data_IF_505644035447
#
_entry.id   IF_505644035447
#
_cell.length_a   1.000
_cell.length_b   1.000
_cell.length_c   1.000
_cell.angle_alpha   90.00
_cell.angle_beta   90.00
_cell.angle_gamma   90.00
#
_symmetry.space_group_name_H-M   'P 1'
#
loop_
_entity.id
_entity.type
_entity.pdbx_description
1 polymer ?
#
# COMPACT_ATOMS: atom_id res chain seq x y z
N UNK A 1 -11.34 -23.93 10.36
CA UNK A 1 -11.00 -24.17 9.35
C UNK A 1 -12.13 -25.47 8.44
N UNK A 2 -12.69 -24.59 7.96
CA UNK A 2 -14.02 -24.94 6.72
C UNK A 2 -12.83 -25.89 5.61
N UNK A 3 -13.08 -27.61 5.88
CA UNK A 3 -12.76 -28.44 5.28
C UNK A 3 -13.57 -28.60 4.12
N UNK A 4 -13.37 -28.18 2.89
CA UNK A 4 -13.93 -28.14 1.68
C UNK A 4 -14.55 -29.64 0.82
N UNK A 5 -15.88 -30.23 1.27
CA UNK A 5 -15.87 -31.88 0.41
C UNK A 5 -15.40 -31.95 -0.32
N UNK A 6 -14.73 -31.36 -0.92
CA UNK A 6 -14.53 -32.24 -2.59
C UNK A 6 -12.87 -32.05 -2.66
N UNK A 7 -12.10 -32.71 -1.36
CA UNK A 7 -10.63 -32.72 -0.86
C UNK A 7 -9.80 -32.28 -1.97
N UNK A 8 -10.08 -31.24 -3.15
CA UNK A 8 -9.86 -30.73 -4.11
C UNK A 8 -9.50 -29.56 -3.63
N UNK A 9 -7.93 -29.14 -4.25
CA UNK A 9 -7.59 -27.39 -4.05
C UNK A 9 -7.87 -26.24 -5.04
N UNK A 10 -8.64 -25.54 -4.63
CA UNK A 10 -9.15 -24.33 -5.46
C UNK A 10 -9.37 -23.64 -5.22
N UNK A 11 -9.44 -22.23 -6.34
CA UNK A 11 -9.09 -20.77 -6.22
C UNK A 11 -10.44 -20.23 -6.81
N UNK A 12 -10.95 -19.16 -5.95
CA UNK A 12 -11.74 -18.74 -6.61
C UNK A 12 -10.96 -17.18 -7.08
N UNK A 13 -11.59 -17.08 -8.17
CA UNK A 13 -10.92 -15.71 -8.89
C UNK A 13 -11.71 -14.33 -9.10
N UNK A 14 -11.64 -13.23 -8.83
CA UNK A 14 -12.08 -11.96 -8.95
C UNK A 14 -11.46 -11.40 -9.39
N UNK A 15 -11.89 -10.76 -10.89
CA UNK A 15 -10.71 -9.31 -11.30
C UNK A 15 -11.97 -8.23 -10.53
N UNK A 16 -10.74 -7.37 -10.18
CA UNK A 16 -10.81 -6.07 -9.66
C UNK A 16 -10.80 -4.82 -10.34
N UNK A 17 -11.22 -3.85 -11.39
CA UNK A 17 -10.70 -2.97 -12.41
C UNK A 17 -11.68 -1.80 -12.65
N UNK A 18 -11.14 -0.56 -13.03
CA UNK A 18 -11.49 0.58 -12.82
C UNK A 18 -12.40 0.68 -14.27
N UNK A 19 -13.49 1.28 -14.66
CA UNK A 19 -13.94 1.64 -15.45
C UNK A 19 -13.68 2.89 -16.23
N UNK A 20 -14.44 3.42 -17.16
CA UNK A 20 -13.90 4.59 -18.17
C UNK A 20 -14.71 6.01 -17.03
N UNK A 21 -15.56 5.35 -16.00
CA UNK A 21 -16.14 6.26 -15.41
C UNK A 21 -15.06 6.71 -13.98
N UNK A 22 -14.45 5.90 -13.62
CA UNK A 22 -13.21 6.15 -12.92
C UNK A 22 -14.17 5.01 -11.73
N UNK A 23 -15.22 4.26 -11.64
CA UNK A 23 -15.96 3.61 -10.51
C UNK A 23 -14.92 2.18 -10.48
N UNK A 24 -14.43 1.59 -9.12
CA UNK A 24 -14.18 0.42 -9.19
C UNK A 24 -15.35 -0.96 -9.74
N UNK A 25 -14.86 -1.83 -10.48
CA UNK A 25 -15.83 -3.23 -10.23
C UNK A 25 -14.75 -4.32 -9.64
N UNK A 26 -15.90 -5.28 -9.52
CA UNK A 26 -15.04 -6.30 -9.42
C UNK A 26 -16.29 -7.30 -10.04
N UNK A 27 -15.16 -8.53 -10.83
CA UNK A 27 -16.50 -9.21 -11.17
C UNK A 27 -15.69 -10.93 -11.08
N UNK A 28 -16.54 -11.68 -10.69
CA UNK A 28 -16.25 -12.80 -10.45
C UNK A 28 -16.12 -14.05 -11.82
N UNK A 29 -14.58 -14.12 -11.61
CA UNK A 29 -14.29 -15.18 -13.34
C UNK A 29 -14.98 -16.13 -12.59
N UNK A 30 -14.46 -16.92 -12.03
CA UNK A 30 -14.51 -18.88 -11.58
C UNK A 30 -13.91 -19.07 -10.58
N UNK A 31 -14.25 -20.45 -10.44
CA UNK A 31 -13.53 -21.29 -9.81
C UNK A 31 -12.49 -22.11 -10.44
N UNK A 32 -10.85 -22.26 -9.90
CA UNK A 32 -10.14 -22.73 -10.73
C UNK A 32 -9.03 -23.87 -9.74
N UNK A 33 -9.48 -24.92 -10.20
CA UNK A 33 -8.71 -26.58 -9.53
C UNK A 33 -7.36 -26.24 -9.83
N UNK A 34 -6.49 -26.21 -8.60
CA UNK A 34 -5.11 -26.38 -8.76
C UNK A 34 -4.58 -27.49 -8.06
N UNK A 35 -3.61 -28.15 -8.11
CA UNK A 35 -3.08 -29.46 -7.93
C UNK A 35 -2.47 -29.19 -6.20
N UNK A 36 -1.93 -27.74 -5.94
CA UNK A 36 -1.45 -27.22 -4.46
C UNK A 36 -1.76 -26.08 -5.05
N UNK A 37 -1.43 -25.48 -3.56
CA UNK A 37 -1.65 -24.13 -3.25
C UNK A 37 0.44 -23.42 -3.33
N UNK A 38 1.28 -24.04 -3.94
CA UNK A 38 2.35 -22.71 -4.35
C UNK A 38 2.34 -22.06 -5.00
N UNK A 39 3.12 -21.44 -4.83
CA UNK A 39 3.26 -19.84 -5.57
C UNK A 39 2.90 -19.87 -7.96
N UNK A 40 3.90 -21.45 -7.67
CA UNK A 40 4.38 -21.33 -9.18
C UNK A 40 2.97 -22.19 -9.54
N UNK A 41 2.23 -22.63 -9.10
CA UNK A 41 0.85 -23.78 -9.57
C UNK A 41 -0.58 -22.70 -9.74
N UNK A 42 0.05 -21.75 -8.62
CA UNK A 42 -1.30 -20.40 -8.68
C UNK A 42 -0.66 -19.61 -9.95
N UNK A 43 0.57 -19.27 -9.89
CA UNK A 43 0.69 -18.62 -11.56
C UNK A 43 0.14 -18.74 -12.45
N UNK A 44 0.53 -20.69 -12.62
CA UNK A 44 0.68 -21.45 -13.46
C UNK A 44 -1.15 -21.17 -14.48
N UNK A 45 -1.79 -21.33 -13.45
CA UNK A 45 -3.43 -21.34 -13.48
C UNK A 45 -3.89 -19.93 -13.65
N UNK A 46 -3.49 -18.74 -13.16
CA UNK A 46 -3.39 -17.91 -13.51
C UNK A 46 -3.22 -17.10 -15.00
N UNK A 47 -2.11 -17.74 -15.59
CA UNK A 47 -1.49 -17.45 -16.27
C UNK A 47 -2.46 -18.13 -17.74
N UNK A 48 -3.09 -19.07 -17.11
CA UNK A 48 -3.65 -20.09 -18.13
C UNK A 48 -5.33 -19.32 -18.24
N UNK A 49 -6.20 -18.77 -17.15
CA UNK A 49 -7.17 -18.25 -17.55
C UNK A 49 -7.35 -17.07 -18.16
N UNK A 50 -6.05 -16.28 -17.79
CA UNK A 50 -6.12 -15.15 -18.60
C UNK A 50 -6.15 -15.35 -20.04
N UNK A 51 -4.74 -16.71 -20.38
CA UNK A 51 -4.48 -16.42 -21.65
C UNK A 51 -6.18 -17.14 -22.27
N UNK A 52 -7.47 -17.86 -21.79
CA UNK A 52 -8.27 -18.09 -22.05
C UNK A 52 -9.68 -17.23 -22.07
N UNK A 53 -9.29 -15.95 -21.23
CA UNK A 53 -9.95 -15.01 -21.49
C UNK A 53 -9.41 -13.88 -22.26
N UNK A 54 -10.13 -13.28 -23.50
CA UNK A 54 -9.21 -11.61 -24.12
C UNK A 54 -8.66 -10.66 -23.14
N UNK A 55 -8.14 -11.27 -22.43
CA UNK A 55 -7.30 -9.90 -21.29
C UNK A 55 -5.75 -10.61 -21.62
N UNK A 56 -5.60 -9.03 -21.76
CA UNK A 56 -4.20 -9.25 -21.90
C UNK A 56 -3.22 -9.60 -20.57
N UNK A 57 -2.59 -10.19 -19.97
CA UNK A 57 -0.73 -9.92 -18.91
C UNK A 57 -0.69 -8.49 -18.63
N UNK A 58 -0.31 -7.77 -19.86
CA UNK A 58 0.58 -6.67 -20.00
C UNK A 58 -0.71 -5.70 -19.32
N UNK A 59 -1.82 -5.86 -18.97
CA UNK A 59 -2.91 -4.73 -18.38
C UNK A 59 -2.92 -5.36 -17.01
N UNK A 60 -2.49 -6.16 -16.16
CA UNK A 60 -2.84 -6.96 -15.08
C UNK A 60 -1.88 -5.71 -14.19
N UNK A 61 -2.36 -4.98 -13.08
CA UNK A 61 -1.57 -4.32 -12.32
C UNK A 61 -1.49 -4.75 -10.67
N UNK A 62 -2.19 -5.85 -10.17
CA UNK A 62 -1.91 -6.73 -9.29
C UNK A 62 -2.87 -7.53 -8.86
N UNK A 63 -2.41 -8.33 -8.11
CA UNK A 63 -3.11 -9.26 -7.55
C UNK A 63 -2.56 -9.51 -6.23
N UNK A 64 -3.94 -9.80 -5.61
CA UNK A 64 -4.13 -9.67 -3.77
C UNK A 64 -4.74 -11.56 -3.19
N UNK A 65 -3.98 -11.83 -2.57
CA UNK A 65 -4.49 -12.85 -2.10
C UNK A 65 -4.92 -13.24 -0.56
N UNK A 66 -5.93 -13.90 -0.17
CA UNK A 66 -6.56 -14.25 1.49
C UNK A 66 -5.33 -15.16 2.26
N UNK A 67 -4.86 -14.18 3.03
CA UNK A 67 -3.96 -15.31 4.02
C UNK A 67 -2.72 -16.04 4.19
N UNK A 68 -2.92 -16.41 2.78
CA UNK A 68 -1.31 -17.45 2.66
C UNK A 68 -0.09 -16.62 2.32
N UNK A 69 0.77 -17.16 2.70
CA UNK A 69 2.30 -16.71 3.02
C UNK A 69 2.89 -16.65 1.15
N UNK A 70 2.48 -17.33 0.44
CA UNK A 70 2.77 -17.76 -0.98
C UNK A 70 2.91 -17.12 -1.79
N UNK A 71 2.48 -16.02 -2.00
CA UNK A 71 2.38 -14.65 -2.96
C UNK A 71 3.08 -13.52 -3.06
N UNK A 72 4.12 -13.42 -3.27
CA UNK A 72 5.07 -12.02 -3.60
C UNK A 72 4.78 -11.50 -4.43
N UNK A 73 3.96 -12.06 -5.47
CA UNK A 73 4.27 -11.77 -7.49
C UNK A 73 3.30 -10.51 -7.50
N UNK A 74 3.21 -9.92 -6.37
CA UNK A 74 2.88 -7.69 -6.81
C UNK A 74 4.41 -7.45 -7.31
N UNK A 75 5.29 -7.58 -6.08
CA UNK A 75 6.65 -7.04 -6.38
C UNK A 75 7.34 -6.84 -7.82
N UNK A 76 6.84 -8.26 -8.49
CA UNK A 76 7.27 -8.14 -9.67
C UNK A 76 6.67 -7.59 -10.77
N UNK A 77 5.24 -7.41 -10.99
CA UNK A 77 4.74 -6.63 -11.62
C UNK A 77 4.87 -4.98 -11.94
N UNK A 78 4.89 -4.21 -10.64
CA UNK A 78 5.36 -3.07 -10.23
C UNK A 78 6.78 -2.86 -10.43
N UNK A 79 7.69 -3.30 -10.47
CA UNK A 79 9.06 -4.10 -10.94
C UNK A 79 9.22 -3.16 -12.38
N UNK A 80 8.31 -3.92 -13.01
CA UNK A 80 8.67 -4.04 -14.86
C UNK A 80 8.15 -2.53 -15.11
N UNK A 81 7.87 -1.58 -14.37
CA UNK A 81 7.68 0.32 -14.47
C UNK A 81 8.50 0.81 -13.77
N UNK A 82 9.77 1.05 -14.56
CA UNK A 82 10.84 2.04 -13.44
C UNK A 82 10.05 3.20 -12.89
N UNK A 83 8.90 3.80 -13.41
CA UNK A 83 8.24 4.90 -12.49
C UNK A 83 7.72 4.44 -11.65
N UNK A 84 6.75 3.63 -11.39
CA UNK A 84 6.00 2.85 -10.45
C UNK A 84 6.96 2.67 -9.19
N UNK A 85 8.23 1.81 -9.68
CA UNK A 85 9.25 1.31 -8.57
C UNK A 85 9.99 2.27 -7.84
N UNK A 86 10.22 3.57 -8.80
CA UNK A 86 10.95 4.76 -8.34
C UNK A 86 9.89 5.33 -7.16
N UNK A 87 8.94 5.41 -7.68
CA UNK A 87 7.83 6.22 -6.68
C UNK A 87 7.05 5.32 -5.44
N UNK A 88 7.49 4.22 -5.21
CA UNK A 88 6.94 3.45 -3.97
C UNK A 88 8.54 3.20 -3.40
N UNK A 89 9.39 3.47 -4.11
CA UNK A 89 10.95 3.52 -3.54
C UNK A 89 10.96 4.66 -2.78
N UNK A 90 10.90 5.60 -3.16
CA UNK A 90 10.87 7.18 -2.77
C UNK A 90 9.95 6.99 -1.09
N UNK A 91 8.42 6.53 -1.83
CA UNK A 91 7.64 6.56 -0.74
C UNK A 91 8.37 5.98 0.68
N UNK A 92 9.02 4.55 0.57
CA UNK A 92 9.43 4.38 1.67
C UNK A 92 10.45 4.57 2.25
N UNK A 93 11.36 5.34 1.61
CA UNK A 93 12.64 6.19 1.81
C UNK A 93 12.24 7.19 2.45
N UNK A 94 10.83 7.80 2.49
CA UNK A 94 10.19 9.03 3.10
C UNK A 94 9.80 8.45 4.85
N UNK A 95 9.03 7.48 4.89
CA UNK A 95 8.93 6.57 5.86
C UNK A 95 10.36 6.02 7.01
N UNK A 96 11.46 5.50 5.98
CA UNK A 96 12.10 4.98 6.75
C UNK A 96 13.39 6.45 7.50
N UNK A 97 13.36 7.08 6.02
CA UNK A 97 14.13 8.61 6.84
C UNK A 97 13.21 8.99 8.20
N UNK A 98 12.36 9.33 8.46
CA UNK A 98 11.34 9.96 9.64
C UNK A 98 11.41 8.72 10.41
N UNK A 99 10.64 7.44 10.74
CA UNK A 99 11.09 6.56 11.08
C UNK A 99 11.95 5.40 11.74
N UNK A 100 13.26 6.03 11.43
CA UNK A 100 14.56 5.15 11.77
C UNK A 100 15.14 6.07 13.13
N UNK A 101 14.36 7.41 13.34
CA UNK A 101 14.94 8.26 14.71
C UNK A 101 13.53 8.36 15.54
N UNK A 102 13.96 8.52 17.00
CA UNK A 102 12.77 8.90 17.67
C UNK A 102 12.56 10.31 17.46
N UNK A 103 14.22 10.99 17.57
CA UNK A 103 13.79 12.36 17.29
C UNK A 103 13.26 13.43 15.96
N UNK A 104 13.31 12.00 15.37
CA UNK A 104 12.59 12.63 13.68
C UNK A 104 10.79 12.19 13.67
N UNK A 105 10.76 11.40 14.70
CA UNK A 105 9.39 10.88 14.85
C UNK A 105 8.72 11.85 15.86
N UNK A 106 9.10 11.95 16.93
CA UNK A 106 8.52 13.20 17.91
C UNK A 106 8.55 14.71 17.08
N UNK A 107 9.51 15.53 16.32
CA UNK A 107 9.44 16.48 15.63
C UNK A 107 7.96 16.67 14.67
N UNK A 108 7.75 14.67 13.90
CA UNK A 108 6.96 14.62 13.20
C UNK A 108 4.80 15.01 13.86
N UNK A 109 5.31 14.66 15.18
CA UNK A 109 4.35 14.26 15.96
C UNK A 109 3.97 15.78 16.72
N UNK A 110 4.80 16.34 17.18
CA UNK A 110 4.89 17.61 16.91
C UNK A 110 4.55 19.24 16.32
N UNK A 111 4.91 18.40 15.02
CA UNK A 111 4.54 19.51 13.70
C UNK A 111 2.77 19.35 13.36
N UNK A 112 2.52 17.83 13.57
CA UNK A 112 1.28 17.22 13.49
C UNK A 112 0.02 18.24 14.24
N UNK A 113 0.44 17.66 15.34
CA UNK A 113 -0.52 18.47 16.60
C UNK A 113 -0.21 20.40 16.49
N UNK A 114 0.47 20.52 15.83
CA UNK A 114 0.35 22.15 15.70
C UNK A 114 -0.15 22.23 14.35
N UNK A 115 -0.29 22.02 13.54
CA UNK A 115 -1.27 21.70 12.17
C UNK A 115 -2.77 21.47 12.85
N UNK A 116 -3.17 20.73 13.35
CA UNK A 116 -4.23 20.67 14.21
C UNK A 116 -5.09 21.66 14.76
N UNK A 117 -3.75 22.43 15.77
CA UNK A 117 -4.24 23.34 16.49
C UNK A 117 -4.62 24.73 15.67
N UNK A 118 -3.73 25.03 14.54
CA UNK A 118 -3.95 26.30 13.85
C UNK A 118 -4.83 26.11 12.65
N UNK A 119 -5.37 24.71 12.57
CA UNK A 119 -6.31 24.54 12.07
C UNK A 119 -7.58 24.75 12.63
N UNK A 120 -7.90 24.18 13.97
CA UNK A 120 -8.67 24.83 15.00
C UNK A 120 -9.14 25.61 15.15
N UNK A 121 -8.32 26.98 15.75
CA UNK A 121 -8.31 27.77 15.74
C UNK A 121 -9.08 28.99 14.87
N UNK A 122 -8.84 28.62 13.54
CA UNK A 122 -9.38 29.06 12.67
C UNK A 122 -11.21 28.47 12.22
N UNK A 123 -11.37 27.69 13.06
CA UNK A 123 -12.81 26.61 13.14
C UNK A 123 -13.14 26.11 12.11
N UNK A 124 -11.91 26.28 11.38
CA UNK A 124 -11.74 24.89 9.75
C UNK A 124 -12.09 23.77 10.21
N UNK A 125 -11.61 23.51 11.34
CA UNK A 125 -11.99 21.63 11.75
C UNK A 125 -13.04 21.28 12.66
N UNK A 126 -13.86 20.48 12.35
CA UNK A 126 -14.94 19.80 13.63
C UNK A 126 -14.16 19.28 14.39
N UNK A 127 -14.16 19.34 16.08
CA UNK A 127 -14.34 18.78 16.86
C UNK A 127 -15.09 17.54 17.39
N UNK A 128 -14.23 16.42 17.97
CA UNK A 128 -15.30 15.16 18.18
C UNK A 128 -14.37 13.90 18.49
N UNK A 129 -14.74 13.17 19.40
CA UNK A 129 -14.05 11.57 19.72
C UNK A 129 -13.57 10.66 18.65
N UNK A 130 -12.09 10.76 18.86
CA UNK A 130 -11.67 9.95 17.43
C UNK A 130 -11.19 11.17 16.32
N UNK A 131 -11.30 12.31 16.35
CA UNK A 131 -10.98 13.10 14.79
C UNK A 131 -9.81 13.98 15.72
N UNK A 132 -8.83 14.46 14.54
CA UNK A 132 -7.71 14.44 15.06
C UNK A 132 -6.66 14.09 15.88
N UNK A 133 -7.00 12.59 15.92
CA UNK A 133 -6.09 11.96 17.04
C UNK A 133 -4.59 12.26 16.01
N UNK A 134 -3.58 11.84 16.92
CA UNK A 134 -2.19 11.93 16.86
C UNK A 134 -1.97 10.52 15.77
N UNK A 135 -1.36 10.40 14.50
CA UNK A 135 -1.17 9.65 13.39
C UNK A 135 0.03 9.49 13.55
N UNK A 136 0.40 7.85 13.03
CA UNK A 136 1.97 7.73 12.60
C UNK A 136 1.58 7.31 11.48
N UNK A 137 3.49 7.34 10.77
CA UNK A 137 3.39 6.98 9.23
C UNK A 137 3.43 5.45 9.48
N UNK A 138 2.57 4.94 8.47
CA UNK A 138 2.76 3.30 8.28
C UNK A 138 3.59 2.81 7.60
N UNK A 139 3.99 1.50 7.78
CA UNK A 139 5.52 0.98 7.21
C UNK A 139 4.68 -0.03 6.31
N UNK A 140 5.13 0.25 4.92
CA UNK A 140 4.89 -1.04 3.90
C UNK A 140 5.57 -1.91 4.25
N UNK A 141 4.66 -3.46 4.28
CA UNK A 141 4.93 -4.74 3.85
C UNK A 141 5.15 -5.49 2.84
N UNK A 142 6.18 -5.68 2.33
CA UNK A 142 6.84 -6.55 1.38
C UNK A 142 6.13 -7.47 0.61
N UNK A 143 4.77 -8.23 1.69
CA UNK A 143 4.32 -9.75 1.46
C UNK A 143 3.00 -8.98 1.67
N UNK A 144 2.23 -7.72 1.75
CA UNK A 144 0.81 -7.10 2.05
C UNK A 144 1.19 -5.55 1.25
N UNK A 145 0.34 -6.08 -0.40
CA UNK A 145 -0.02 -4.57 -1.06
C UNK A 145 -0.72 -3.32 0.22
N UNK A 146 -1.64 -4.23 0.34
CA UNK A 146 -2.72 -2.96 1.34
C UNK A 146 -2.18 -2.23 2.36
N UNK A 147 -0.46 -2.53 2.80
CA UNK A 147 0.17 -1.86 3.65
C UNK A 147 0.66 -0.95 2.86
N UNK A 148 0.94 -0.82 1.58
CA UNK A 148 1.94 -0.19 0.82
C UNK A 148 0.46 1.41 0.49
N UNK A 149 -0.79 0.80 0.49
CA UNK A 149 -1.73 1.67 0.19
C UNK A 149 -1.79 2.57 1.58
N UNK A 150 -2.17 2.06 2.43
CA UNK A 150 -2.03 2.54 4.13
C UNK A 150 -0.94 3.21 4.01
N UNK A 151 0.36 2.82 3.45
CA UNK A 151 1.39 4.25 3.89
C UNK A 151 1.59 4.87 2.81
N UNK A 152 0.78 5.17 1.98
CA UNK A 152 0.80 6.30 0.84
C UNK A 152 -0.46 6.93 1.63
N UNK A 153 -1.73 6.41 2.13
CA UNK A 153 -2.32 7.70 2.47
C UNK A 153 -2.19 7.66 3.91
N UNK A 154 -1.19 7.30 4.74
CA UNK A 154 -0.66 8.33 5.85
C UNK A 154 0.27 8.89 5.70
N UNK A 155 1.48 8.80 4.29
CA UNK A 155 2.12 10.29 3.67
C UNK A 155 0.91 11.32 3.08
N UNK A 156 -0.17 11.10 2.82
CA UNK A 156 -1.10 12.07 2.17
C UNK A 156 -1.77 12.98 3.44
N UNK A 157 -2.21 11.92 4.14
CA UNK A 157 -3.01 12.57 5.50
C UNK A 157 -1.95 13.73 6.35
N UNK A 158 -0.43 13.10 6.60
CA UNK A 158 0.64 14.19 7.18
C UNK A 158 1.29 14.41 6.01
N UNK A 159 0.68 15.17 5.05
CA UNK A 159 1.85 15.80 3.55
C UNK A 159 2.45 16.92 4.47
N UNK A 160 1.83 17.92 5.14
CA UNK A 160 2.20 19.17 5.81
C UNK A 160 4.02 18.50 6.72
N UNK A 161 2.79 17.62 7.94
CA UNK A 161 4.23 17.74 8.91
C UNK A 161 5.70 16.91 8.24
N UNK A 162 5.21 16.05 6.96
CA UNK A 162 6.31 15.20 6.53
C UNK A 162 7.24 16.59 5.97
N UNK A 163 6.40 17.19 5.01
CA UNK A 163 7.51 17.98 4.44
C UNK A 163 8.40 18.86 5.63
N UNK A 164 7.80 19.28 6.16
CA UNK A 164 8.63 19.97 7.47
C UNK A 164 9.87 19.40 8.21
N UNK A 165 9.18 17.70 8.48
CA UNK A 165 10.35 17.44 8.96
C UNK A 165 11.38 17.10 7.93
N UNK A 166 11.08 16.65 6.92
CA UNK A 166 12.67 16.49 5.86
C UNK A 166 13.16 17.62 5.76
N UNK A 167 12.72 19.15 5.48
CA UNK A 167 13.17 20.50 5.46
C UNK A 167 14.21 20.30 6.99
N UNK A 168 13.74 20.31 8.18
CA UNK A 168 14.39 19.79 9.31
C UNK A 168 15.54 19.43 9.18
N UNK A 169 15.38 18.37 9.18
CA UNK A 169 16.61 17.18 8.51
C UNK A 169 17.56 17.40 7.61
N UNK A 170 17.36 18.33 6.30
CA UNK A 170 18.16 18.79 5.24
C UNK A 170 19.10 20.04 6.53
N UNK A 171 18.10 20.61 6.99
CA UNK A 171 19.15 21.91 7.55
C UNK A 171 20.20 21.58 9.08
N UNK A 172 19.29 20.59 9.73
CA UNK A 172 20.34 19.67 10.79
C UNK A 172 21.73 19.36 10.03
N UNK A 173 21.28 18.90 9.03
CA UNK A 173 22.57 18.00 8.53
C UNK A 173 23.65 18.74 8.07
N UNK A 174 23.24 20.46 7.69
CA UNK A 174 24.14 21.20 6.86
C UNK A 174 25.19 22.45 7.89
N UNK A 175 24.30 22.07 9.10
CA UNK A 175 24.68 22.89 10.34
C UNK A 175 26.17 21.88 11.21
N UNK A 176 25.68 20.62 11.00
CA UNK A 176 26.94 19.20 11.67
C UNK A 176 28.06 19.68 11.36
N UNK A 177 27.44 20.03 9.93
CA UNK A 177 29.17 20.23 8.79
C UNK A 177 29.99 21.52 8.22
N UNK A 178 29.60 22.27 9.35
CA UNK A 178 30.41 23.44 9.65
C UNK A 178 31.41 23.45 10.54
#
# INVERSE_FOLDING_TARGET
ESRDVSIRKQMAVVLRFVNKKGQVIERFVGVQYVSDMTSSKLKEAIEQLISSTNLSMSRLRGQGYDGASNMRALVAVAKGNENIATFFTTASSVVNIIGASCKRRDALREQQQKDIMETLEIDDLETGRGLNQETTLKRPCDTRWNSHYDTLLSINIMFHPVVKVLEWIVDDVNQDNL
#
